data_IF_226334967327
#
_entry.id   IF_226334967327
#
_cell.length_a   1.000
_cell.length_b   1.000
_cell.length_c   1.000
_cell.angle_alpha   90.00
_cell.angle_beta   90.00
_cell.angle_gamma   90.00
#
_symmetry.space_group_name_H-M   'P 1'
#
loop_
_entity.id
_entity.type
_entity.pdbx_description
1 polymer ?
#
# COMPACT_ATOMS: atom_id res chain seq x y z
N UNK A 1 15.79 -17.14 -5.92
CA UNK A 1 16.57 -15.83 -6.06
C UNK A 1 16.35 -15.20 -4.63
N UNK A 2 17.58 -14.39 -4.76
CA UNK A 2 17.59 -14.02 -3.40
C UNK A 2 18.21 -12.61 -4.42
N UNK A 3 17.13 -11.25 -4.17
CA UNK A 3 17.24 -9.91 -4.59
C UNK A 3 18.24 -9.51 -4.16
N UNK A 4 19.11 -8.67 -4.39
CA UNK A 4 19.72 -7.67 -3.37
C UNK A 4 19.64 -6.45 -3.49
N UNK A 5 18.78 -6.38 -2.26
CA UNK A 5 18.37 -4.78 -2.57
C UNK A 5 18.58 -3.35 -2.66
N UNK A 6 20.09 -3.43 -3.00
CA UNK A 6 20.82 -2.25 -3.38
C UNK A 6 20.93 -1.98 -4.61
N UNK A 7 20.90 -3.01 -5.54
CA UNK A 7 20.70 -3.29 -7.12
C UNK A 7 19.58 -2.72 -7.88
N UNK A 8 18.49 -3.23 -6.89
CA UNK A 8 17.16 -3.22 -6.97
C UNK A 8 16.47 -1.98 -6.87
N UNK A 9 17.16 -1.01 -5.83
CA UNK A 9 16.78 0.26 -5.34
C UNK A 9 17.63 0.90 -5.86
N UNK A 10 17.73 1.80 -6.83
CA UNK A 10 18.71 3.08 -7.31
C UNK A 10 17.85 3.64 -8.26
N UNK A 11 16.79 3.76 -8.57
CA UNK A 11 15.75 4.22 -9.63
C UNK A 11 15.21 5.42 -9.60
N UNK A 12 15.25 6.32 -10.42
CA UNK A 12 14.09 7.57 -9.90
C UNK A 12 13.88 8.32 -11.22
N UNK A 13 12.47 8.43 -11.35
CA UNK A 13 12.13 9.24 -12.38
C UNK A 13 11.30 10.62 -12.21
N UNK A 14 11.43 11.28 -12.77
CA UNK A 14 10.19 12.39 -12.53
C UNK A 14 8.81 12.04 -13.23
N UNK A 15 7.73 12.21 -12.29
CA UNK A 15 6.53 11.84 -12.45
C UNK A 15 5.11 13.21 -11.84
N UNK A 16 4.73 13.30 -12.57
CA UNK A 16 3.65 14.94 -11.94
C UNK A 16 4.17 15.57 -11.57
N UNK A 17 5.37 16.39 -11.83
CA UNK A 17 5.91 17.16 -10.94
C UNK A 17 6.78 17.24 -9.99
N UNK A 18 6.70 15.46 -9.31
CA UNK A 18 7.84 14.93 -8.51
C UNK A 18 8.84 13.80 -8.43
N UNK A 19 9.93 13.88 -8.08
CA UNK A 19 10.53 13.02 -8.04
C UNK A 19 10.50 11.30 -7.41
N UNK A 20 9.94 10.65 -7.87
CA UNK A 20 9.06 8.98 -7.48
C UNK A 20 10.61 8.53 -7.56
N UNK A 21 11.19 7.69 -6.52
CA UNK A 21 11.91 6.68 -6.25
C UNK A 21 11.10 5.22 -6.13
N UNK A 22 11.95 4.56 -7.24
CA UNK A 22 11.08 2.78 -6.87
C UNK A 22 12.51 1.94 -7.34
N UNK A 23 11.92 0.61 -7.17
CA UNK A 23 12.61 -0.55 -7.19
C UNK A 23 12.40 -1.22 -8.72
N UNK A 24 12.96 -2.19 -9.14
CA UNK A 24 12.52 -2.94 -10.53
C UNK A 24 13.36 -4.14 -10.39
N UNK A 25 12.25 -5.17 -10.44
CA UNK A 25 12.89 -6.52 -10.74
C UNK A 25 12.16 -7.36 -11.47
N UNK A 26 12.50 -8.55 -12.45
CA UNK A 26 11.68 -9.18 -13.45
C UNK A 26 11.29 -8.43 -14.76
N UNK A 27 11.02 -9.53 -15.62
CA UNK A 27 10.29 -8.80 -16.80
C UNK A 27 8.88 -9.41 -16.95
N UNK A 28 8.91 -8.92 -18.22
CA UNK A 28 7.00 -8.81 -18.55
C UNK A 28 6.27 -7.92 -18.23
N UNK A 29 5.15 -8.38 -17.98
CA UNK A 29 3.67 -7.40 -17.62
C UNK A 29 3.73 -6.43 -16.50
N UNK A 30 3.55 -5.15 -16.39
CA UNK A 30 4.37 -4.73 -15.26
C UNK A 30 3.19 -4.98 -14.07
N UNK A 31 3.86 -5.51 -13.06
CA UNK A 31 3.31 -5.29 -11.83
C UNK A 31 3.41 -3.96 -10.59
N UNK A 32 3.02 -3.22 -10.38
CA UNK A 32 3.13 -1.70 -9.95
C UNK A 32 2.88 -2.40 -8.17
N UNK A 33 3.62 -1.97 -7.08
CA UNK A 33 3.73 -2.58 -5.81
C UNK A 33 3.42 -1.29 -5.28
N UNK A 34 2.24 -0.58 -4.58
CA UNK A 34 2.10 0.25 -3.64
C UNK A 34 1.73 -0.05 -2.34
N UNK A 35 2.56 0.98 -1.41
CA UNK A 35 3.14 0.47 0.11
C UNK A 35 1.52 1.41 0.60
N UNK A 36 1.63 0.96 2.36
CA UNK A 36 0.65 1.76 3.35
C UNK A 36 1.00 2.59 3.56
N UNK A 37 0.37 3.74 4.26
CA UNK A 37 0.78 4.44 4.71
C UNK A 37 1.38 4.69 6.58
N UNK A 38 2.15 5.69 7.24
CA UNK A 38 2.24 5.80 8.58
C UNK A 38 3.95 5.86 8.12
N UNK A 39 4.28 6.24 10.00
CA UNK A 39 5.81 6.67 10.03
C UNK A 39 6.33 5.62 9.56
N UNK A 40 7.78 6.10 8.84
CA UNK A 40 9.01 5.27 8.25
C UNK A 40 8.66 4.13 7.11
N UNK A 41 7.28 4.16 6.42
CA UNK A 41 6.61 3.73 5.81
C UNK A 41 7.52 3.89 3.89
N UNK A 42 8.37 2.40 3.89
CA UNK A 42 8.33 2.72 2.18
C UNK A 42 7.91 1.39 1.29
N UNK A 43 8.04 0.99 0.41
CA UNK A 43 7.89 0.30 -0.68
C UNK A 43 8.63 -0.99 -0.04
N UNK A 44 9.95 -1.34 -0.13
CA UNK A 44 10.26 -2.62 0.32
C UNK A 44 10.34 -2.86 1.43
N UNK A 45 10.04 -2.32 2.60
CA UNK A 45 9.63 -2.84 3.81
C UNK A 45 7.94 -3.39 3.86
N UNK A 46 7.09 -3.14 2.96
CA UNK A 46 6.02 -3.52 2.85
C UNK A 46 6.14 -4.63 1.74
N UNK A 47 7.13 -4.91 0.75
CA UNK A 47 7.08 -5.91 0.22
C UNK A 47 8.19 -7.11 -0.32
N UNK A 48 9.03 -6.73 0.20
CA UNK A 48 10.87 -7.92 0.49
C UNK A 48 10.11 -9.05 0.15
N UNK A 49 9.34 -9.94 1.09
CA UNK A 49 9.23 -11.38 0.99
C UNK A 49 8.57 -11.66 0.16
N UNK A 50 7.49 -10.46 -0.65
CA UNK A 50 6.91 -11.04 -2.10
C UNK A 50 7.41 -10.69 -3.04
N UNK A 51 8.88 -9.70 -3.09
CA UNK A 51 9.39 -9.22 -4.16
C UNK A 51 10.26 -10.08 -5.38
N UNK A 52 10.97 -10.94 -4.54
CA UNK A 52 11.32 -12.01 -5.59
C UNK A 52 10.38 -13.21 -6.19
N UNK A 53 9.14 -13.49 -5.28
CA UNK A 53 8.11 -14.19 -5.87
C UNK A 53 7.26 -13.49 -7.18
N UNK A 54 6.92 -12.37 -7.13
CA UNK A 54 6.42 -11.52 -8.02
C UNK A 54 7.06 -11.44 -9.23
N UNK A 55 8.56 -11.14 -9.26
CA UNK A 55 9.73 -10.51 -10.45
C UNK A 55 9.83 -11.96 -10.96
N UNK A 56 9.75 -12.91 -10.86
CA UNK A 56 9.70 -14.86 -10.97
C UNK A 56 8.76 -14.64 -12.56
N UNK A 57 8.16 -13.77 -12.82
CA UNK A 57 7.05 -13.58 -13.52
C UNK A 57 6.32 -12.65 -14.01
N UNK A 58 6.78 -11.38 -13.25
CA UNK A 58 6.66 -10.04 -13.88
C UNK A 58 7.44 -8.97 -14.07
N UNK A 59 7.50 -8.01 -14.58
CA UNK A 59 8.30 -6.65 -14.17
C UNK A 59 7.79 -5.97 -13.11
N UNK A 60 7.96 -6.55 -12.03
CA UNK A 60 7.70 -5.85 -10.80
C UNK A 60 8.58 -4.52 -9.80
N UNK A 61 7.06 -3.61 -10.00
CA UNK A 61 8.04 -2.31 -9.72
C UNK A 61 7.38 -1.50 -7.88
N UNK A 62 8.68 -1.39 -7.33
CA UNK A 62 8.04 -1.66 -5.76
C UNK A 62 8.04 0.47 -5.70
N UNK A 63 7.27 0.95 -5.71
CA UNK A 63 7.02 2.28 -5.67
C UNK A 63 7.42 3.25 -4.44
N UNK A 64 7.98 4.04 -3.88
CA UNK A 64 8.17 4.53 -2.41
C UNK A 64 6.82 6.08 -3.27
N UNK A 65 5.75 6.10 -2.58
CA UNK A 65 4.87 6.89 -3.19
C UNK A 65 5.57 8.24 -2.52
N UNK A 66 4.77 9.49 -2.99
CA UNK A 66 5.59 10.79 -3.06
C UNK A 66 5.24 11.00 -1.39
N UNK A 67 6.09 11.62 -0.52
CA UNK A 67 6.18 12.29 1.01
C UNK A 67 7.11 10.66 1.58
N UNK A 68 7.04 10.01 1.02
CA UNK A 68 7.59 8.49 1.32
C UNK A 68 8.77 7.98 1.12
N UNK A 69 9.14 7.11 1.88
CA UNK A 69 11.11 6.32 1.75
C UNK A 69 12.07 7.24 1.15
N UNK A 70 12.02 6.90 -0.15
CA UNK A 70 13.01 8.02 -0.83
C UNK A 70 12.80 8.71 -1.98
N UNK A 71 11.54 8.55 -2.09
CA UNK A 71 10.58 9.75 -3.13
C UNK A 71 10.55 11.22 -2.23
N UNK A 72 10.56 12.17 -3.51
CA UNK A 72 10.52 13.74 -3.04
C UNK A 72 9.00 13.61 -1.73
N UNK A 73 9.82 14.28 -0.67
CA UNK A 73 9.31 15.02 0.44
C UNK A 73 8.25 16.55 0.13
N UNK A 74 6.99 15.74 -0.15
CA UNK A 74 5.91 16.91 -0.66
C UNK A 74 4.90 17.42 0.07
N UNK A 75 5.08 18.71 0.64
CA UNK A 75 3.51 18.80 0.75
C UNK A 75 2.71 19.20 0.39
N UNK A 76 1.32 18.85 0.26
CA UNK A 76 0.21 18.31 -0.92
C UNK A 76 -1.27 19.07 -0.25
N UNK A 77 -1.92 19.92 -1.02
CA UNK A 77 -3.29 20.69 -0.88
C UNK A 77 -4.32 20.20 -0.92
N UNK A 78 -4.11 19.18 -2.36
CA UNK A 78 -4.87 18.51 -3.05
C UNK A 78 -5.63 17.39 -2.11
N UNK A 79 -6.91 16.77 -2.43
CA UNK A 79 -7.29 15.78 -1.88
C UNK A 79 -6.06 14.12 -2.02
N UNK A 80 -5.82 13.69 -1.09
CA UNK A 80 -4.76 12.71 -1.48
C UNK A 80 -4.91 11.70 -2.25
N UNK A 81 -6.24 10.89 -2.33
CA UNK A 81 -5.83 9.64 -2.96
C UNK A 81 -5.98 10.68 -5.13
N UNK A 82 -6.43 11.82 -4.87
CA UNK A 82 -6.51 11.90 -6.34
C UNK A 82 -4.73 12.63 -6.95
N UNK A 83 -4.26 13.10 -5.65
CA UNK A 83 -2.81 13.54 -6.15
C UNK A 83 -1.89 12.42 -6.19
N UNK A 84 -1.78 11.29 -5.86
CA UNK A 84 -1.18 10.23 -5.46
C UNK A 84 -1.60 8.89 -6.57
N UNK A 85 -2.82 9.45 -7.18
CA UNK A 85 -3.09 8.58 -8.05
C UNK A 85 -2.72 8.79 -9.38
N UNK A 86 -2.73 10.47 -9.51
CA UNK A 86 -2.10 11.48 -10.40
C UNK A 86 -0.24 11.37 -10.88
N UNK A 87 -0.13 10.92 -9.66
CA UNK A 87 1.53 10.79 -9.90
C UNK A 87 1.64 9.30 -10.21
N UNK A 88 1.00 8.10 -10.04
CA UNK A 88 1.27 7.20 -10.09
C UNK A 88 0.75 7.21 -11.78
N UNK A 89 0.18 7.95 -12.43
CA UNK A 89 -0.57 7.57 -13.75
C UNK A 89 0.63 8.81 -14.45
N UNK A 90 1.69 9.29 -13.92
CA UNK A 90 2.70 10.19 -14.48
C UNK A 90 3.72 9.46 -14.16
N UNK A 91 4.17 8.20 -13.64
CA UNK A 91 4.88 7.44 -13.53
C UNK A 91 4.95 6.44 -14.15
N UNK A 92 3.31 6.05 -14.63
CA UNK A 92 3.00 5.04 -15.70
C UNK A 92 3.70 5.60 -17.38
N UNK A 93 3.25 6.86 -17.12
CA UNK A 93 3.77 7.48 -18.48
C UNK A 93 5.34 7.30 -18.77
N UNK A 94 5.67 8.11 -17.81
CA UNK A 94 7.38 8.25 -17.67
C UNK A 94 8.40 6.98 -18.08
N UNK A 95 7.17 5.92 -17.89
CA UNK A 95 7.87 4.76 -18.15
C UNK A 95 7.52 3.95 -19.11
N UNK A 96 7.24 4.43 -20.14
CA UNK A 96 6.02 3.88 -21.08
C UNK A 96 5.12 2.48 -20.71
N UNK A 97 4.18 2.88 -19.59
CA UNK A 97 3.37 1.32 -19.19
C UNK A 97 1.76 2.08 -19.67
N UNK A 98 1.76 1.28 -20.66
CA UNK A 98 0.47 1.53 -20.96
C UNK A 98 -0.59 1.38 -19.73
N UNK A 99 -0.31 -0.09 -19.57
CA UNK A 99 -1.26 -1.09 -18.44
C UNK A 99 -0.53 -1.52 -17.57
N UNK A 100 -1.09 -1.69 -16.38
CA UNK A 100 -0.16 -2.73 -14.96
C UNK A 100 -1.19 -3.23 -14.53
N UNK A 101 -0.44 -4.11 -13.64
CA UNK A 101 -1.36 -4.72 -12.56
C UNK A 101 -1.10 -3.97 -11.12
N UNK A 102 -1.76 -4.44 -10.39
CA UNK A 102 -1.63 -3.31 -9.16
C UNK A 102 -1.45 -4.46 -7.72
N UNK A 103 -0.58 -4.55 -6.85
CA UNK A 103 -0.29 -5.26 -5.29
C UNK A 103 -0.16 -3.64 -4.36
N UNK A 104 -1.33 -3.59 -3.89
CA UNK A 104 -1.46 -2.45 -2.50
C UNK A 104 -2.12 -2.78 -1.57
N UNK A 105 -1.27 -2.04 -0.79
CA UNK A 105 -1.69 -2.37 0.84
C UNK A 105 -2.10 -1.01 1.68
N UNK A 106 -3.34 -0.84 2.03
CA UNK A 106 -3.67 0.04 2.86
C UNK A 106 -3.96 1.54 1.75
N UNK A 107 -3.53 2.59 2.11
CA UNK A 107 -2.84 3.36 1.12
C UNK A 107 -2.83 3.30 -0.13
N UNK A 108 -1.63 2.28 -0.70
CA UNK A 108 -1.43 2.05 -1.95
C UNK A 108 -2.74 1.30 -2.06
N UNK A 109 -3.47 0.30 -1.48
CA UNK A 109 -4.58 -0.06 -2.38
C UNK A 109 -5.68 0.50 -2.54
N UNK A 110 -5.91 1.99 -1.63
CA UNK A 110 -6.50 2.56 -2.01
C UNK A 110 -6.29 4.03 -3.16
N UNK A 111 -4.81 3.84 -3.03
CA UNK A 111 -4.30 4.80 -4.56
C UNK A 111 -4.58 3.82 -5.80
N UNK A 112 -4.61 2.56 -6.10
CA UNK A 112 -4.90 1.83 -7.07
C UNK A 112 -6.16 1.69 -7.32
N UNK A 113 -7.44 1.67 -5.91
CA UNK A 113 -8.62 1.65 -6.46
C UNK A 113 -8.96 3.15 -6.98
N UNK A 114 -8.90 4.37 -6.68
CA UNK A 114 -8.90 5.64 -7.46
C UNK A 114 -8.03 5.35 -8.69
N UNK A 115 -7.25 5.16 -8.91
CA UNK A 115 -6.42 5.09 -10.23
C UNK A 115 -7.86 4.34 -11.11
N UNK A 116 -7.94 2.90 -11.06
CA UNK A 116 -8.96 2.17 -11.44
C UNK A 116 -10.41 2.53 -11.78
N UNK A 117 -10.53 3.73 -10.78
CA UNK A 117 -12.25 4.93 -10.93
C UNK A 117 -11.59 5.80 -12.47
N UNK A 118 -10.42 6.56 -12.11
CA UNK A 118 -10.04 7.48 -12.81
C UNK A 118 -9.99 7.21 -14.57
N UNK A 119 -8.77 6.26 -14.54
CA UNK A 119 -8.34 5.59 -15.66
C UNK A 119 -8.67 4.03 -15.91
N UNK A 120 -9.65 3.36 -15.37
CA UNK A 120 -9.86 2.12 -15.79
C UNK A 120 -9.04 1.14 -17.01
N UNK A 121 -8.57 1.59 -18.19
CA UNK A 121 -8.37 1.19 -19.14
C UNK A 121 -6.67 1.00 -18.66
N UNK A 122 -5.85 1.88 -17.78
CA UNK A 122 -4.59 1.65 -17.55
C UNK A 122 -4.40 0.22 -16.15
N UNK A 123 -5.71 0.01 -15.95
CA UNK A 123 -5.22 -0.59 -14.26
C UNK A 123 -5.60 -2.75 -15.10
N UNK A 124 -5.22 -3.04 -14.79
CA UNK A 124 -5.06 -4.59 -15.74
C UNK A 124 -6.02 -5.21 -14.47
N UNK A 125 -5.37 -6.15 -12.92
CA UNK A 125 -5.94 -6.44 -12.45
C UNK A 125 -5.18 -6.05 -11.02
N UNK A 126 -6.25 -6.20 -9.82
CA UNK A 126 -5.86 -5.63 -8.25
C UNK A 126 -5.67 -6.66 -7.40
N UNK A 127 -4.36 -6.62 -6.35
CA UNK A 127 -4.57 -7.61 -4.92
C UNK A 127 -4.02 -6.57 -4.43
N UNK A 128 -5.67 -6.41 -3.49
CA UNK A 128 -6.01 -5.16 -2.33
C UNK A 128 -5.67 -5.70 -1.04
N UNK A 129 -4.59 -5.37 -0.67
CA UNK A 129 -4.21 -5.60 0.90
C UNK A 129 -4.96 -4.73 2.11
N UNK A 130 -6.35 -5.14 2.68
CA UNK A 130 -6.51 -4.39 3.68
C UNK A 130 -6.45 -3.04 3.05
N UNK A 131 -7.23 -1.92 1.93
CA UNK A 131 -7.43 -0.78 2.05
C UNK A 131 -8.80 -0.21 3.09
N UNK A 132 -8.52 0.84 3.20
CA UNK A 132 -9.54 1.86 4.13
C UNK A 132 -10.17 2.70 3.76
N UNK A 133 -10.38 2.29 2.56
CA UNK A 133 -11.53 3.41 1.61
C UNK A 133 -12.74 3.76 2.13
N UNK A 134 -13.35 3.29 3.65
CA UNK A 134 -14.23 3.82 4.28
C UNK A 134 -14.37 4.44 5.50
N UNK A 135 -15.53 4.99 5.78
CA UNK A 135 -15.17 5.83 7.30
C UNK A 135 -15.71 5.29 8.81
N UNK A 136 -16.58 4.43 8.15
CA UNK A 136 -17.34 3.84 9.17
C UNK A 136 -17.28 2.30 9.21
N UNK A 137 -17.53 1.77 10.85
CA UNK A 137 -17.28 0.73 10.70
C UNK A 137 -18.57 -0.17 11.74
N UNK A 138 -18.72 -1.40 11.43
CA UNK A 138 -19.78 -1.53 12.43
C UNK A 138 -19.16 -2.66 13.76
N UNK A 139 -17.85 -2.82 13.31
CA UNK A 139 -17.17 -3.50 14.98
C UNK A 139 -16.70 -2.69 15.62
N UNK A 140 -16.32 -1.25 15.49
CA UNK A 140 -15.94 -0.52 16.51
C UNK A 140 -15.86 1.40 15.67
N UNK A 141 -15.60 1.61 16.70
CA UNK A 141 -15.37 3.23 16.43
C UNK A 141 -14.60 3.47 15.87
N UNK A 142 -14.32 4.53 14.76
CA UNK A 142 -13.62 5.34 13.37
C UNK A 142 -13.14 6.32 13.69
N UNK A 143 -11.84 6.86 14.08
CA UNK A 143 -10.70 6.44 13.48
C UNK A 143 -9.98 5.30 14.44
N UNK A 144 -9.80 3.68 14.04
CA UNK A 144 -9.74 2.42 14.91
C UNK A 144 -8.66 3.13 16.29
N UNK A 145 -8.07 2.39 17.02
CA UNK A 145 -6.95 2.53 17.64
C UNK A 145 -5.58 2.76 17.11
N UNK A 146 -5.21 2.09 16.19
CA UNK A 146 -4.27 2.01 15.21
C UNK A 146 -3.66 3.46 14.33
N UNK A 147 -5.39 3.74 13.65
CA UNK A 147 -5.35 4.53 12.76
C UNK A 147 -5.15 5.94 13.60
N UNK A 148 -5.35 6.16 15.30
CA UNK A 148 -4.98 7.26 16.07
C UNK A 148 -3.49 7.28 15.99
N UNK A 149 -2.73 6.26 16.39
CA UNK A 149 -1.53 6.30 16.78
C UNK A 149 -0.60 6.24 15.72
N UNK A 150 -1.16 5.96 14.46
CA UNK A 150 -0.62 7.15 13.11
C UNK A 150 -0.85 8.40 13.35
N UNK A 151 -1.68 9.42 13.53
CA UNK A 151 -2.31 10.16 13.49
C UNK A 151 -1.22 11.14 14.23
N UNK A 152 -1.13 10.77 15.71
CA UNK A 152 -0.24 11.41 16.88
C UNK A 152 0.90 11.05 16.94
N UNK A 153 1.46 10.45 15.77
CA UNK A 153 2.52 9.73 16.29
C UNK A 153 3.80 10.40 16.29
N UNK A 154 3.65 11.64 15.50
CA UNK A 154 4.47 13.16 15.38
C UNK A 154 3.86 14.06 16.61
N UNK A 155 3.35 14.07 17.06
CA UNK A 155 2.62 14.74 18.09
C UNK A 155 3.35 14.85 19.65
N UNK A 156 2.70 15.67 19.89
CA UNK A 156 2.91 15.84 21.71
C UNK A 156 4.64 16.05 21.66
N UNK A 157 5.20 14.87 22.46
CA UNK A 157 6.71 14.65 22.60
C UNK A 157 7.67 14.72 21.47
N UNK A 158 6.63 14.24 20.14
CA UNK A 158 7.37 13.69 19.02
C UNK A 158 7.60 12.24 18.85
N UNK A 159 8.11 12.25 17.92
CA UNK A 159 8.15 10.56 17.55
C UNK A 159 9.12 9.67 18.74
N UNK A 160 8.99 8.63 18.40
CA UNK A 160 10.02 7.63 20.06
C UNK A 160 10.09 6.12 19.23
N UNK A 161 11.00 5.47 19.54
CA UNK A 161 11.01 3.86 19.47
C UNK A 161 10.19 3.22 20.48
N UNK A 162 9.56 3.89 21.48
CA UNK A 162 8.42 2.94 22.12
C UNK A 162 7.03 3.32 21.29
N UNK A 163 6.61 4.76 20.64
CA UNK A 163 5.82 4.66 20.08
C UNK A 163 5.42 3.99 18.62
N UNK A 164 6.75 3.63 17.61
CA UNK A 164 6.88 2.87 16.96
C UNK A 164 6.75 1.64 17.32
N UNK A 165 7.17 1.11 18.53
CA UNK A 165 6.70 -0.56 19.00
C UNK A 165 5.48 -0.84 19.25
N UNK A 166 4.79 -0.12 19.71
CA UNK A 166 3.23 0.30 20.43
C UNK A 166 2.41 -0.21 18.64
N UNK A 167 3.04 0.81 17.87
CA UNK A 167 2.21 0.72 16.31
C UNK A 167 2.52 -0.18 15.72
N UNK A 168 3.83 -0.67 15.75
CA UNK A 168 3.78 -2.08 14.47
C UNK A 168 3.61 -3.10 15.25
N UNK A 169 3.07 -3.26 16.58
CA UNK A 169 2.20 -4.55 17.24
C UNK A 169 1.31 -4.71 16.72
N UNK A 170 0.69 -2.94 16.71
CA UNK A 170 -1.12 -2.91 16.85
C UNK A 170 -1.38 -3.14 15.16
N UNK A 171 -0.48 -3.11 14.46
CA UNK A 171 -0.06 -3.57 13.15
C UNK A 171 -0.30 -5.27 12.45
N UNK A 172 0.11 -6.12 13.81
CA UNK A 172 -0.08 -7.51 13.31
C UNK A 172 -0.89 -8.20 13.91
N UNK A 173 -1.01 -9.52 13.75
CA UNK A 173 -1.44 -10.56 15.21
C UNK A 173 -0.88 -11.36 15.79
N UNK A 174 0.55 -11.71 15.46
CA UNK A 174 1.60 -12.28 16.92
C UNK A 174 2.61 -10.73 16.85
N UNK A 175 2.75 -10.46 18.02
CA UNK A 175 3.98 -9.18 17.83
C UNK A 175 5.38 -9.77 18.23
N UNK A 176 5.09 -11.37 18.23
CA UNK A 176 6.78 -11.64 18.51
C UNK A 176 7.48 -12.17 16.81
N UNK A 177 6.19 -11.90 15.91
CA UNK A 177 6.76 -12.19 14.46
C UNK A 177 8.10 -10.52 14.08
N UNK A 178 7.83 -9.79 14.96
CA UNK A 178 8.31 -8.48 14.96
C UNK A 178 9.60 -8.56 15.28
N UNK A 179 11.22 -8.47 14.54
CA UNK A 179 12.41 -8.00 14.86
C UNK A 179 12.27 -6.84 15.54
N UNK A 180 13.48 -6.59 16.80
CA UNK A 180 13.31 -5.29 17.46
C UNK A 180 14.80 -4.50 15.93
N UNK A 181 15.30 -5.48 15.21
CA UNK A 181 15.54 -4.17 14.07
C UNK A 181 15.26 -3.90 13.23
N UNK A 182 13.63 -4.49 12.83
CA UNK A 182 12.96 -4.02 11.80
C UNK A 182 12.26 -3.03 12.60
N UNK A 183 11.91 -3.20 13.74
CA UNK A 183 11.06 -1.85 14.32
C UNK A 183 12.23 -0.86 14.05
N UNK A 184 13.12 -0.86 14.77
CA UNK A 184 14.48 0.73 14.51
C UNK A 184 14.69 1.04 13.67
N UNK A 185 14.68 -0.39 12.86
CA UNK A 185 14.75 0.52 11.01
C UNK A 185 13.30 1.43 10.52
N UNK A 186 12.42 1.18 10.86
CA UNK A 186 11.20 2.36 10.40
C UNK A 186 11.03 3.05 11.22
N UNK A 187 11.43 3.02 13.12
CA UNK A 187 11.93 4.49 13.65
C UNK A 187 12.92 5.44 12.88
N UNK A 188 14.46 4.78 12.50
CA UNK A 188 15.39 5.83 12.13
C UNK A 188 14.86 5.75 10.52
N UNK A 189 14.04 5.85 9.91
CA UNK A 189 13.16 6.10 8.96
C UNK A 189 12.49 7.24 8.79
N UNK A 190 11.44 7.29 10.47
CA UNK A 190 10.58 7.95 10.44
C UNK A 190 11.05 9.05 10.95
N UNK A 191 12.18 9.43 11.37
CA UNK A 191 13.01 10.66 12.16
C UNK A 191 13.98 11.45 11.36
N UNK A 192 14.61 11.05 9.58
CA UNK A 192 14.78 11.74 8.65
C UNK A 192 14.54 12.73 8.49
N UNK A 193 15.18 14.09 8.72
CA UNK A 193 14.92 15.29 9.00
C UNK A 193 13.70 16.25 7.74
N UNK A 194 13.80 15.15 6.79
CA UNK A 194 13.21 15.34 5.71
C UNK A 194 11.06 14.87 5.80
N UNK A 195 11.47 13.67 6.07
CA UNK A 195 10.23 13.14 6.77
C UNK A 195 9.89 14.07 8.06
N UNK A 196 10.23 14.47 9.01
CA UNK A 196 10.05 15.10 9.94
C UNK A 196 8.98 16.80 9.32
N UNK A 197 9.84 17.30 8.21
CA UNK A 197 9.40 18.17 8.01
C UNK A 197 8.23 18.71 7.44
N UNK A 198 7.72 17.51 6.49
CA UNK A 198 6.47 17.22 6.16
C UNK A 198 5.63 16.73 6.65
N UNK A 199 6.23 16.11 8.43
CA UNK A 199 4.92 15.21 9.16
C UNK A 199 4.13 16.54 10.30
N UNK A 200 4.99 17.80 10.36
CA UNK A 200 4.83 18.54 11.59
C UNK A 200 4.02 19.48 10.68
N UNK A 201 4.13 19.93 9.61
CA UNK A 201 3.31 20.13 8.80
C UNK A 201 1.45 20.12 8.11
N UNK A 202 0.85 20.67 7.71
CA UNK A 202 -0.48 20.51 6.85
C UNK A 202 -0.56 19.11 6.78
N UNK A 203 -1.64 18.24 7.48
CA UNK A 203 -2.32 16.71 7.11
C UNK A 203 -2.84 17.08 5.66
N UNK A 204 -2.94 15.58 5.17
CA UNK A 204 -3.80 15.95 3.91
C UNK A 204 -4.99 15.48 4.14
N UNK A 205 -5.89 16.19 3.23
CA UNK A 205 -7.28 15.90 3.55
C UNK A 205 -7.52 14.73 3.09
N UNK A 206 -8.68 13.98 3.97
CA UNK A 206 -9.30 12.83 4.28
C UNK A 206 -10.02 12.85 2.56
N UNK A 207 -9.85 11.70 2.11
CA UNK A 207 -10.73 11.52 0.80
C UNK A 207 -11.31 9.62 1.12
N UNK A 208 -12.63 9.71 1.22
CA UNK A 208 -13.63 8.36 1.15
C UNK A 208 -13.60 8.18 -0.73
N UNK A 209 -13.52 7.03 -1.24
CA UNK A 209 -14.34 6.46 -2.10
C UNK A 209 -15.30 5.45 -2.10
N UNK A 210 -15.90 5.60 -0.89
CA UNK A 210 -17.46 4.95 -0.98
C UNK A 210 -17.97 4.46 -2.08
N UNK A 211 -18.42 5.95 -2.21
CA UNK A 211 -19.63 5.88 -3.49
C UNK A 211 -19.23 5.81 -4.37
N UNK A 212 -17.71 5.89 -4.95
CA UNK A 212 -16.95 5.55 -6.04
C UNK A 212 -16.65 3.92 -6.66
N UNK A 213 -16.81 3.38 -5.72
CA UNK A 213 -16.28 1.88 -5.72
C UNK A 213 -17.52 0.98 -6.94
N UNK A 214 -18.12 1.46 -7.21
CA UNK A 214 -18.69 0.54 -8.51
C UNK A 214 -18.05 1.27 -9.50
N UNK A 215 -17.21 1.85 -9.56
CA UNK A 215 -16.48 2.67 -11.14
C UNK A 215 -15.35 1.56 -11.09
N UNK A 216 -14.60 1.26 -9.94
CA UNK A 216 -14.13 0.39 -10.19
C UNK A 216 -13.72 -1.29 -10.89
N UNK A 217 -14.02 -1.18 -12.20
CA UNK A 217 -14.83 -2.46 -12.76
C UNK A 217 -13.58 -3.40 -12.88
N UNK A 218 -12.34 -3.32 -12.28
CA UNK A 218 -10.76 -4.64 -13.34
C UNK A 218 -11.05 -5.54 -12.19
N UNK A 219 -10.70 -6.68 -12.57
CA UNK A 219 -11.01 -7.88 -11.79
C UNK A 219 -10.07 -7.61 -10.28
N UNK A 220 -10.83 -7.67 -8.86
CA UNK A 220 -9.59 -7.02 -8.02
C UNK A 220 -10.30 -8.28 -6.89
N UNK A 221 -9.00 -8.97 -6.75
CA UNK A 221 -8.81 -9.60 -5.32
C UNK A 221 -8.15 -8.94 -3.93
N UNK A 222 -9.33 -8.61 -3.42
CA UNK A 222 -9.63 -8.14 -1.68
C UNK A 222 -8.73 -9.32 -0.76
N UNK A 223 -7.76 -8.79 -0.16
CA UNK A 223 -7.24 -9.53 0.94
C UNK A 223 -6.88 -8.91 2.18
N UNK A 224 -7.65 -9.59 3.43
CA UNK A 224 -8.01 -9.08 4.47
C UNK A 224 -7.10 -10.27 5.94
N UNK A 225 -6.76 -9.11 6.69
CA UNK A 225 -6.37 -10.15 7.98
C UNK A 225 -7.52 -10.41 8.58
N UNK A 226 -8.19 -11.65 9.59
CA UNK A 226 -9.26 -11.47 10.53
C UNK A 226 -9.17 -10.57 11.42
N UNK A 227 -8.10 -9.99 11.67
CA UNK A 227 -7.80 -10.14 13.01
C UNK A 227 -7.26 -7.92 12.89
N UNK A 228 -7.37 -7.78 11.99
CA UNK A 228 -6.62 -6.10 11.50
C UNK A 228 -7.64 -4.87 12.16
N UNK A 229 -6.59 -4.39 13.16
CA UNK A 229 -6.65 -3.52 13.86
C UNK A 229 -7.17 -2.11 13.51
N UNK A 230 -6.51 -1.95 12.11
CA UNK A 230 -6.17 -0.61 11.69
C UNK A 230 -7.35 -0.35 10.28
N UNK A 231 -7.81 -1.62 9.59
CA UNK A 231 -8.73 -1.35 8.48
C UNK A 231 -9.82 -2.50 9.10
N UNK A 232 -10.86 -2.19 9.78
CA UNK A 232 -11.84 -3.45 10.15
C UNK A 232 -12.60 -4.43 9.11
N UNK A 233 -12.73 -5.51 9.25
CA UNK A 233 -13.00 -6.44 8.36
C UNK A 233 -14.24 -6.54 7.61
N UNK A 234 -15.18 -5.71 8.19
CA UNK A 234 -16.58 -5.11 7.56
C UNK A 234 -16.42 -4.12 6.26
N UNK A 235 -15.46 -3.40 6.68
CA UNK A 235 -14.78 -3.05 5.38
C UNK A 235 -14.77 -3.61 3.85
N UNK A 236 -14.22 -5.13 3.58
CA UNK A 236 -14.27 -5.79 2.97
C UNK A 236 -15.53 -6.33 2.40
N UNK A 237 -16.49 -6.76 3.60
CA UNK A 237 -17.90 -6.75 3.00
C UNK A 237 -18.19 -5.81 2.47
N UNK A 238 -18.25 -4.26 3.01
CA UNK A 238 -18.78 -3.00 1.83
C UNK A 238 -18.15 -3.06 0.93
N UNK A 239 -16.77 -3.25 0.55
CA UNK A 239 -16.25 -3.14 -0.66
C UNK A 239 -16.64 -4.38 -1.66
N UNK A 240 -16.84 -5.81 -1.19
CA UNK A 240 -17.11 -6.60 -1.92
C UNK A 240 -18.46 -6.96 -2.58
N UNK A 241 -19.48 -6.20 -1.85
CA UNK A 241 -20.73 -5.74 -2.16
C UNK A 241 -20.86 -4.39 -3.43
N UNK A 242 -20.18 -3.63 -3.34
CA UNK A 242 -20.23 -2.41 -4.04
C UNK A 242 -18.90 -2.37 -5.32
N UNK A 243 -17.98 -3.34 -5.68
CA UNK A 243 -17.31 -3.54 -6.71
C UNK A 243 -17.19 -4.76 -7.31
N UNK A 244 -18.01 -4.73 -8.36
CA UNK A 244 -18.71 -5.52 -9.57
C UNK A 244 -17.61 -6.60 -9.94
N UNK A 245 -16.78 -6.88 -9.22
CA UNK A 245 -15.22 -7.69 -10.01
C UNK A 245 -14.94 -8.04 -9.11
N UNK A 246 -15.16 -7.87 -7.79
CA UNK A 246 -14.98 -7.98 -5.90
C UNK A 246 -14.34 -9.58 -5.82
N UNK A 247 -13.17 -10.32 -5.52
CA UNK A 247 -13.38 -11.51 -4.62
C UNK A 247 -12.70 -11.20 -3.20
N UNK A 248 -13.17 -11.93 -2.39
CA UNK A 248 -12.09 -11.51 -0.82
C UNK A 248 -11.68 -13.03 -0.51
N UNK A 249 -10.41 -12.40 0.30
CA UNK A 249 -10.10 -13.60 0.98
C UNK A 249 -9.80 -13.53 2.08
N UNK A 250 -9.65 -13.95 3.12
CA UNK A 250 -9.57 -13.69 4.61
C UNK A 250 -8.70 -14.69 5.55
N UNK A 251 -7.34 -14.37 5.94
CA UNK A 251 -6.48 -14.43 6.04
C UNK A 251 -6.46 -15.01 8.08
N UNK A 252 -7.13 -16.24 8.70
CA UNK A 252 -7.01 -16.26 10.33
C UNK A 252 -5.81 -15.76 10.31
N UNK A 253 -6.14 -15.21 11.89
CA UNK A 253 -5.06 -15.17 12.81
C UNK A 253 -3.91 -14.07 11.91
N UNK A 254 -4.35 -13.25 11.53
CA UNK A 254 -3.67 -12.07 10.55
C UNK A 254 -4.17 -10.63 10.94
N UNK A 255 -3.36 -10.19 10.92
CA UNK A 255 -3.29 -8.29 11.01
C UNK A 255 -3.69 -7.65 10.19
N UNK A 256 -3.01 -6.43 10.06
CA UNK A 256 -3.09 -5.74 8.70
C UNK A 256 -2.11 -6.03 7.18
N UNK A 257 -1.19 -6.26 7.57
CA UNK A 257 -0.21 -6.74 6.45
C UNK A 257 0.05 -8.14 6.09
N UNK A 258 -0.77 -8.67 5.37
CA UNK A 258 -1.00 -9.89 5.34
C UNK A 258 0.02 -10.32 4.47
N UNK A 259 0.43 -9.68 3.46
CA UNK A 259 1.86 -9.93 2.75
C UNK A 259 3.23 -10.04 3.73
N UNK A 260 3.73 -9.71 4.61
CA UNK A 260 4.13 -9.84 5.45
C UNK A 260 3.82 -10.85 6.53
N UNK A 261 2.59 -11.25 6.72
CA UNK A 261 2.26 -11.70 8.31
C UNK A 261 2.36 -13.58 7.87
N UNK A 262 1.84 -13.51 6.28
CA UNK A 262 1.55 -15.13 5.80
C UNK A 262 2.45 -14.79 4.29
N UNK A 263 3.71 -14.28 4.05
CA UNK A 263 4.27 -13.93 2.43
C UNK A 263 4.10 -15.08 1.63
N UNK A 264 4.31 -16.55 2.19
CA UNK A 264 4.44 -17.80 1.09
C UNK A 264 2.90 -17.84 0.48
N UNK A 265 1.77 -17.85 1.65
CA UNK A 265 0.39 -18.01 0.94
C UNK A 265 -0.43 -16.74 -0.04
N UNK A 266 0.19 -15.60 0.80
CA UNK A 266 0.07 -14.18 0.21
C UNK A 266 0.28 -14.48 -1.44
N UNK A 267 1.99 -14.58 -1.78
CA UNK A 267 2.20 -14.97 -3.00
C UNK A 267 1.50 -15.94 -3.55
N UNK A 268 1.40 -17.50 -3.19
CA UNK A 268 0.50 -18.31 -4.36
C UNK A 268 -0.42 -17.17 -4.89
N UNK A 269 -1.61 -17.23 -4.12
CA UNK A 269 -2.92 -16.11 -3.96
C UNK A 269 -2.34 -14.85 -5.21
N UNK A 270 -1.58 -14.19 -4.49
CA UNK A 270 -1.46 -13.06 -5.68
C UNK A 270 -1.32 -13.51 -6.68
N UNK A 271 -0.36 -14.62 -7.14
CA UNK A 271 0.26 -14.81 -8.23
C UNK A 271 -0.47 -15.91 -9.19
N UNK A 272 -1.31 -16.77 -9.01
CA UNK A 272 -2.40 -17.14 -9.54
C UNK A 272 -3.67 -16.28 -9.90
N UNK A 273 -4.39 -15.48 -8.98
CA UNK A 273 -4.95 -14.47 -8.91
C UNK A 273 -4.46 -13.32 -10.27
N UNK A 274 -3.14 -13.13 -10.48
CA UNK A 274 -2.59 -12.04 -11.53
C UNK A 274 -2.66 -12.95 -13.19
N UNK A 275 -2.68 -13.93 -12.92
CA UNK A 275 -2.14 -14.73 -13.94
C UNK A 275 -3.56 -15.34 -14.87
N UNK A 276 -4.81 -15.66 -14.01
CA UNK A 276 -6.02 -15.14 -14.80
C UNK A 276 -5.94 -14.41 -16.18
N UNK A 277 -6.45 -15.99 -16.78
CA UNK A 277 -7.03 -14.96 -18.55
C UNK A 277 -8.57 -13.93 -17.82
N UNK A 278 -8.48 -13.02 -18.66
CA UNK A 278 -9.84 -12.53 -18.58
C UNK A 278 -11.19 -13.65 -18.98
N UNK A 279 -12.03 -13.85 -18.27
CA UNK A 279 -12.86 -14.94 -18.95
C UNK A 279 -13.80 -14.26 -20.16
N UNK A 280 -13.44 -14.62 -21.53
CA UNK A 280 -14.57 -13.93 -22.66
C UNK A 280 -13.37 -13.22 -23.22
N UNK A 281 -11.68 -13.23 -23.38
CA UNK A 281 -11.26 -12.96 -25.01
C UNK A 281 -10.79 -13.50 -25.85
#
# INVERSE_FOLDING_TARGET
>A
MVLDAEKLFGHFVQAGGVRVHYGEAGIGHPVICLHGTGPGANAWANFRPNAAALAGRYRTLLVDLPRFGRSEKVVVKAPRLDYLSGVIRAFMDALDLERAHFVGNSMGAQVAIKLAIDTPDRVGRMVLVAPAPIAHSVFGPMPTETVRMIAEYYGGAGPSLEKMRLLMRSLVYDPASLSEALIRERYEASIDPEVLAVNTGPHWAHQSLEHELDKARCPTLLVWGQDDRASPLDHALVMLRKMPQAHLHVFARCGHSVQLEHPEAFNRLALDFLAERAAGA
#
